data_IF_952715686553
#
_entry.id   IF_952715686553
#
_cell.length_a   1.000
_cell.length_b   1.000
_cell.length_c   1.000
_cell.angle_alpha   90.00
_cell.angle_beta   90.00
_cell.angle_gamma   90.00
#
_symmetry.space_group_name_H-M   'P 1'
#
loop_
_entity.id
_entity.type
_entity.pdbx_description
1 polymer ?
#
# COMPACT_ATOMS: atom_id res chain seq x y z
N UNK A 1 15.25 4.82 -13.15
CA UNK A 1 13.76 4.42 -12.03
C UNK A 1 14.08 4.82 -10.82
N UNK A 2 12.77 5.46 -10.49
CA UNK A 2 12.67 6.03 -9.40
C UNK A 2 13.61 4.53 -8.30
N UNK A 3 14.86 5.17 -7.65
CA UNK A 3 15.02 4.51 -6.78
C UNK A 3 14.38 5.05 -5.15
N UNK A 4 13.37 4.59 -5.16
CA UNK A 4 12.40 4.87 -3.53
C UNK A 4 12.31 2.89 -2.95
N UNK A 5 13.28 3.17 -2.08
CA UNK A 5 13.09 2.04 -1.10
C UNK A 5 11.64 1.18 -1.08
N UNK A 6 11.52 0.05 -0.82
CA UNK A 6 10.00 -0.43 0.17
C UNK A 6 9.85 0.65 1.62
N UNK A 7 10.34 1.07 2.63
CA UNK A 7 10.32 1.66 3.48
C UNK A 7 10.02 2.97 3.42
N UNK A 8 10.81 3.94 1.97
CA UNK A 8 9.88 5.33 1.98
C UNK A 8 8.27 4.89 1.12
N UNK A 9 8.47 3.71 0.12
CA UNK A 9 7.11 3.79 -0.05
C UNK A 9 5.77 3.47 1.32
N UNK A 10 6.53 2.44 2.10
CA UNK A 10 5.82 2.36 3.27
C UNK A 10 5.67 3.60 3.85
N UNK A 11 6.52 4.22 4.44
CA UNK A 11 6.20 5.72 4.69
C UNK A 11 5.28 6.27 4.28
N UNK A 12 5.28 7.16 3.18
CA UNK A 12 4.40 7.70 2.38
C UNK A 12 2.67 6.94 2.05
N UNK A 13 2.84 6.09 2.33
CA UNK A 13 1.50 5.33 1.82
C UNK A 13 0.85 5.45 3.62
N UNK A 14 1.50 5.19 4.64
CA UNK A 14 0.68 4.96 6.08
C UNK A 14 0.95 6.47 6.48
N UNK A 15 1.15 7.40 5.86
CA UNK A 15 1.54 8.98 7.00
C UNK A 15 2.49 8.95 7.91
N UNK A 16 3.42 7.91 7.34
CA UNK A 16 4.71 7.93 8.51
C UNK A 16 3.93 6.90 9.97
N UNK A 17 2.94 6.54 9.99
CA UNK A 17 2.35 5.43 10.96
C UNK A 17 3.54 4.39 11.07
N UNK A 18 4.01 3.45 9.46
CA UNK A 18 4.84 2.50 9.45
C UNK A 18 5.62 2.90 8.86
N UNK A 19 7.32 2.71 9.53
CA UNK A 19 8.41 3.07 9.23
C UNK A 19 9.28 2.34 8.54
N UNK A 20 8.98 1.32 8.78
CA UNK A 20 9.46 -0.28 7.91
C UNK A 20 8.75 -1.03 7.37
N UNK A 21 8.49 -1.78 6.55
CA UNK A 21 7.74 -2.86 5.86
C UNK A 21 7.72 -4.34 7.10
N UNK A 22 7.15 -4.99 7.38
CA UNK A 22 7.05 -5.93 8.11
C UNK A 22 7.35 -7.16 7.39
N UNK A 23 7.79 -8.30 8.21
CA UNK A 23 8.55 -9.16 7.92
C UNK A 23 8.10 -9.95 6.77
N UNK A 24 6.44 -9.71 7.16
CA UNK A 24 5.41 -10.80 6.04
C UNK A 24 5.16 -10.24 5.27
N UNK A 25 5.94 -9.19 4.44
CA UNK A 25 5.38 -8.20 3.40
C UNK A 25 4.37 -7.85 2.58
N UNK A 26 3.50 -7.66 4.03
CA UNK A 26 1.70 -6.81 3.95
C UNK A 26 1.83 -5.93 5.16
N UNK A 27 1.54 -4.72 4.48
CA UNK A 27 0.74 -3.48 5.91
C UNK A 27 -1.06 -3.54 5.66
N UNK A 28 -1.39 -3.44 6.84
CA UNK A 28 -2.96 -3.16 6.77
C UNK A 28 -3.82 -2.21 6.26
N UNK A 29 -4.58 -2.15 5.51
CA UNK A 29 -4.84 -1.20 4.65
C UNK A 29 -5.67 -0.20 5.62
N UNK A 30 -5.95 -0.25 6.72
CA UNK A 30 -6.09 0.26 8.02
C UNK A 30 -5.24 1.61 8.26
N UNK A 31 -3.85 1.42 7.95
CA UNK A 31 -2.89 2.09 8.65
C UNK A 31 -2.68 2.96 7.35
N UNK A 32 -3.17 2.92 6.17
CA UNK A 32 -2.63 3.62 4.98
C UNK A 32 -3.72 4.99 5.13
N UNK A 33 -3.26 6.31 4.65
CA UNK A 33 -3.46 7.71 4.21
C UNK A 33 -4.35 7.33 3.39
N UNK A 34 -5.56 8.42 4.12
CA UNK A 34 -6.96 8.28 3.10
C UNK A 34 -7.14 8.50 1.79
N UNK A 35 -5.96 9.38 1.11
CA UNK A 35 -5.49 9.02 -0.45
C UNK A 35 -5.17 7.62 -0.95
N UNK A 36 -4.06 6.85 0.06
CA UNK A 36 -4.04 5.06 -0.53
C UNK A 36 -5.66 4.85 -0.16
N UNK A 37 -6.02 4.51 0.77
CA UNK A 37 -6.85 3.74 0.81
C UNK A 37 -8.27 4.13 -0.07
N UNK A 38 -8.67 4.96 -0.80
CA UNK A 38 -9.29 5.29 -1.98
C UNK A 38 -9.03 4.77 -3.08
N UNK A 39 -7.39 5.13 -3.29
CA UNK A 39 -6.81 4.11 -4.63
C UNK A 39 -6.87 2.33 -4.11
N UNK A 40 -6.26 2.13 -3.13
CA UNK A 40 -6.65 0.74 -2.90
C UNK A 40 -7.94 0.19 -3.17
N UNK A 41 -9.26 0.95 -2.85
CA UNK A 41 -10.33 0.27 -3.03
C UNK A 41 -10.81 0.20 -4.89
N UNK A 42 -10.43 1.54 -5.19
CA UNK A 42 -10.43 1.60 -7.02
C UNK A 42 -9.72 0.49 -7.54
N UNK A 43 -8.48 0.42 -6.77
CA UNK A 43 -7.82 -0.74 -8.15
C UNK A 43 -8.61 -2.16 -7.32
N UNK A 44 -8.84 -2.76 -6.10
CA UNK A 44 -9.58 -3.77 -5.37
C UNK A 44 -10.92 -4.17 -6.39
N UNK A 45 -12.17 -3.34 -6.73
CA UNK A 45 -12.60 -3.33 -7.86
C UNK A 45 -12.62 -3.81 -9.13
N UNK A 46 -11.64 -3.00 -9.67
CA UNK A 46 -11.47 -2.54 -10.61
C UNK A 46 -10.31 -3.81 -11.85
N UNK A 47 -8.97 -4.23 -10.56
CA UNK A 47 -8.13 -4.98 -11.86
C UNK A 47 -7.93 -6.44 -10.65
N UNK A 48 -8.85 -6.71 -9.25
CA UNK A 48 -8.81 -8.09 -9.31
C UNK A 48 -9.78 -7.63 -8.23
N UNK A 49 -10.70 -8.75 -7.96
CA UNK A 49 -11.75 -9.38 -7.33
C UNK A 49 -11.05 -10.05 -6.20
N UNK A 50 -10.36 -9.38 -4.95
CA UNK A 50 -9.70 -9.68 -3.80
C UNK A 50 -10.51 -9.11 -2.97
N UNK A 51 -10.84 -10.95 -2.45
CA UNK A 51 -12.08 -11.03 -1.46
C UNK A 51 -11.69 -10.88 -0.09
N UNK A 52 -10.26 -10.40 0.02
CA UNK A 52 -9.99 -9.68 1.67
C UNK A 52 -8.79 -8.64 1.18
N UNK A 53 -9.60 -7.18 1.61
CA UNK A 53 -9.39 -5.84 1.28
C UNK A 53 -8.16 -5.30 2.53
N UNK A 54 -8.04 -6.48 3.45
CA UNK A 54 -7.47 -5.99 4.89
C UNK A 54 -6.30 -5.64 5.11
N UNK A 55 -5.61 -5.79 4.29
CA UNK A 55 -3.45 -6.12 3.73
C UNK A 55 -3.59 -5.73 2.67
N UNK A 56 -2.30 -5.23 2.71
CA UNK A 56 -1.81 -4.46 0.88
C UNK A 56 -0.32 -4.50 0.81
N UNK A 57 -0.06 -5.73 0.03
CA UNK A 57 1.30 -6.50 -0.16
C UNK A 57 1.83 -5.26 -0.96
N UNK A 58 3.43 -5.59 -0.46
CA UNK A 58 4.66 -4.70 -1.13
C UNK A 58 4.63 -4.19 -2.41
N UNK A 59 4.22 -5.29 -3.37
CA UNK A 59 3.84 -4.90 -5.15
C UNK A 59 2.63 -3.87 -5.01
N UNK A 60 2.11 -4.16 -4.70
CA UNK A 60 0.57 -3.33 -4.58
C UNK A 60 1.05 -1.82 -3.50
N UNK A 61 1.65 -1.70 -3.28
CA UNK A 61 1.97 -0.24 -2.14
C UNK A 61 2.92 -0.02 -3.44
N UNK A 62 3.88 -0.12 -3.98
CA UNK A 62 4.75 0.64 -5.03
C UNK A 62 3.55 0.63 -6.39
N UNK A 63 2.67 -0.30 -6.24
CA UNK A 63 1.35 0.27 -7.59
C UNK A 63 1.00 1.41 -7.61
N UNK A 64 0.28 1.56 -5.98
CA UNK A 64 -0.73 2.62 -5.58
C UNK A 64 0.16 3.77 -5.52
N UNK A 65 1.28 3.65 -5.18
CA UNK A 65 2.23 4.81 -4.58
C UNK A 65 2.70 5.63 -5.73
N UNK A 66 2.92 4.58 -6.97
CA UNK A 66 3.13 5.54 -8.51
C UNK A 66 1.76 6.51 -9.34
N UNK A 67 0.52 6.49 -8.72
CA UNK A 67 -0.46 7.00 -9.05
C UNK A 67 -0.81 7.87 -8.42
#
# INVERSE_FOLDING_TARGET
EFEVTDNEVCKTITANQIKQWTKKGKVSASKLSVKYVILNRIRAVNWVPTTHTADVATGLARFIYIV
#
